data_IF_115279986579
#
_entry.id   IF_115279986579
#
_cell.length_a   1.000
_cell.length_b   1.000
_cell.length_c   1.000
_cell.angle_alpha   90.00
_cell.angle_beta   90.00
_cell.angle_gamma   90.00
#
_symmetry.space_group_name_H-M   'P 1'
#
loop_
_entity.id
_entity.type
_entity.pdbx_description
1 polymer ?
#
# COMPACT_ATOMS: atom_id res chain seq x y z
N UNK A 1 11.69 -15.34 -12.88
CA UNK A 1 12.26 -16.14 -14.12
C UNK A 1 13.75 -16.32 -13.68
N UNK A 2 14.32 -15.04 -13.98
CA UNK A 2 15.97 -15.07 -13.76
C UNK A 2 16.47 -15.29 -12.75
N UNK A 3 16.07 -15.45 -11.32
CA UNK A 3 16.38 -15.98 -10.28
C UNK A 3 16.34 -17.63 -10.11
N UNK A 4 15.67 -17.76 -11.15
CA UNK A 4 15.37 -19.80 -11.10
C UNK A 4 16.52 -19.93 -12.13
N UNK A 5 16.69 -19.31 -13.06
CA UNK A 5 17.64 -19.90 -14.22
C UNK A 5 19.31 -20.00 -13.19
N UNK A 6 19.31 -18.89 -12.66
CA UNK A 6 20.46 -18.80 -11.78
C UNK A 6 20.40 -19.69 -10.88
N UNK A 7 19.51 -20.23 -10.29
CA UNK A 7 20.00 -21.41 -9.47
C UNK A 7 19.86 -22.97 -10.48
N UNK A 8 19.00 -22.90 -11.04
CA UNK A 8 19.27 -24.39 -12.29
C UNK A 8 20.61 -24.04 -12.89
N UNK A 9 21.23 -23.64 -13.44
CA UNK A 9 22.76 -23.43 -13.55
C UNK A 9 23.47 -23.61 -12.38
N UNK A 10 23.51 -23.93 -11.13
CA UNK A 10 24.00 -24.15 -10.20
C UNK A 10 25.34 -22.79 -10.10
N UNK A 11 24.88 -21.64 -10.55
CA UNK A 11 25.78 -20.73 -10.09
C UNK A 11 25.27 -19.87 -9.11
N UNK A 12 24.49 -20.21 -8.07
CA UNK A 12 23.99 -19.34 -7.21
C UNK A 12 23.73 -20.61 -6.02
N UNK A 13 23.86 -20.29 -4.71
CA UNK A 13 23.38 -21.40 -3.84
C UNK A 13 22.00 -20.77 -3.18
N UNK A 14 20.69 -21.62 -2.37
CA UNK A 14 20.25 -21.27 -1.54
C UNK A 14 20.68 -20.84 -0.17
N UNK A 15 20.61 -19.68 0.15
CA UNK A 15 20.85 -18.88 1.52
C UNK A 15 19.57 -19.07 2.45
N UNK A 16 20.15 -19.98 3.96
CA UNK A 16 18.44 -20.42 4.64
C UNK A 16 18.84 -20.00 5.88
N UNK A 17 18.38 -18.77 5.95
CA UNK A 17 18.80 -17.53 7.30
C UNK A 17 17.12 -18.18 7.81
N UNK A 18 17.29 -18.26 9.31
CA UNK A 18 15.84 -18.47 9.96
C UNK A 18 15.14 -17.08 10.17
N UNK A 19 15.21 -16.18 9.37
CA UNK A 19 14.12 -15.25 9.25
C UNK A 19 13.11 -15.58 7.51
N UNK A 20 13.99 -16.20 6.91
CA UNK A 20 13.27 -16.21 5.69
C UNK A 20 12.93 -17.68 5.69
N UNK A 21 13.33 -18.62 6.84
CA UNK A 21 12.28 -19.50 6.70
C UNK A 21 10.68 -19.55 7.45
N UNK A 22 10.98 -18.44 8.44
CA UNK A 22 10.20 -18.00 9.04
C UNK A 22 8.83 -17.35 8.31
N UNK A 23 9.30 -16.74 7.59
CA UNK A 23 8.32 -15.94 6.60
C UNK A 23 8.18 -16.95 4.84
N UNK A 24 8.80 -17.95 4.71
CA UNK A 24 8.31 -18.64 3.64
C UNK A 24 7.24 -20.00 4.55
N UNK A 25 7.49 -20.16 5.78
CA UNK A 25 6.74 -20.89 5.97
C UNK A 25 5.04 -20.03 6.38
N UNK A 26 5.53 -18.56 6.84
CA UNK A 26 3.77 -18.08 7.05
C UNK A 26 3.22 -17.82 5.78
N UNK A 27 4.13 -18.32 4.78
CA UNK A 27 3.66 -17.56 3.33
C UNK A 27 2.84 -19.10 2.13
N UNK A 28 3.33 -20.54 2.89
CA UNK A 28 2.88 -21.72 3.16
C UNK A 28 1.99 -22.36 3.80
N UNK A 29 1.99 -21.66 4.81
CA UNK A 29 0.58 -21.59 6.09
C UNK A 29 -0.58 -20.90 5.82
N UNK A 30 -0.47 -20.13 4.73
CA UNK A 30 -1.55 -19.10 3.87
C UNK A 30 -1.75 -19.52 2.89
N UNK A 31 -0.70 -19.91 1.98
CA UNK A 31 -1.36 -20.47 0.79
C UNK A 31 -2.46 -21.89 0.95
N UNK A 32 -1.76 -22.84 2.07
CA UNK A 32 -2.20 -24.47 2.55
C UNK A 32 -3.69 -24.09 3.01
N UNK A 33 -3.55 -22.77 3.82
CA UNK A 33 -4.92 -22.57 4.42
C UNK A 33 -5.83 -22.41 3.37
N UNK A 34 -5.88 -21.34 2.40
CA UNK A 34 -6.84 -20.96 1.01
C UNK A 34 -7.24 -22.37 0.25
N UNK A 35 -5.91 -22.79 0.09
CA UNK A 35 -6.67 -24.67 -0.45
C UNK A 35 -7.47 -25.43 0.26
N UNK A 36 -7.05 -25.19 1.97
CA UNK A 36 -8.10 -26.27 2.54
C UNK A 36 -9.46 -25.60 2.60
N UNK A 37 -9.70 -24.37 2.72
CA UNK A 37 -10.58 -23.44 2.40
C UNK A 37 -11.54 -23.65 1.01
N UNK A 38 -11.18 -23.79 -0.10
CA UNK A 38 -11.65 -24.08 -1.31
C UNK A 38 -12.46 -25.04 -1.36
N UNK A 39 -11.08 -26.41 -0.89
CA UNK A 39 -11.47 -27.89 -0.70
C UNK A 39 -12.14 -28.31 0.16
N UNK A 40 -12.62 -27.62 1.32
CA UNK A 40 -14.06 -27.79 2.38
C UNK A 40 -14.94 -27.31 1.80
N UNK A 41 -15.20 -26.14 0.78
CA UNK A 41 -16.43 -25.80 -0.13
C UNK A 41 -16.84 -26.12 -1.19
N UNK A 42 -15.76 -26.90 -1.51
CA UNK A 42 -16.17 -27.83 -2.99
C UNK A 42 -15.69 -26.30 -3.73
N UNK A 43 -15.90 -25.67 -3.19
CA UNK A 43 -15.12 -24.07 -4.53
C UNK A 43 -13.65 -24.33 -5.57
N UNK A 44 -13.00 -25.36 -5.59
CA UNK A 44 -11.62 -25.45 -6.20
C UNK A 44 -11.54 -25.02 -7.72
N UNK A 45 -13.27 -25.04 -8.09
CA UNK A 45 -12.79 -24.94 -9.60
C UNK A 45 -13.10 -22.91 -9.83
N UNK A 46 -14.11 -22.87 -8.92
CA UNK A 46 -14.31 -21.64 -8.91
C UNK A 46 -13.19 -20.84 -8.75
N UNK A 47 -12.76 -20.92 -7.73
CA UNK A 47 -11.34 -20.02 -6.78
C UNK A 47 -10.41 -20.45 -7.82
N UNK A 48 -10.26 -21.26 -8.74
CA UNK A 48 -8.81 -21.54 -9.57
C UNK A 48 -8.45 -20.04 -9.92
N UNK A 49 -8.63 -19.16 -10.94
CA UNK A 49 -7.88 -17.77 -11.03
C UNK A 49 -7.04 -17.24 -9.98
N UNK A 50 -8.09 -17.27 -8.36
CA UNK A 50 -7.41 -16.53 -7.46
C UNK A 50 -6.44 -17.72 -6.74
N UNK A 51 -6.65 -19.02 -7.05
CA UNK A 51 -5.44 -20.14 -6.33
C UNK A 51 -4.41 -19.56 -6.80
N UNK A 52 -4.34 -19.83 -8.97
CA UNK A 52 -3.25 -19.06 -9.83
C UNK A 52 -2.14 -18.59 -9.37
N UNK A 53 -3.20 -17.42 -8.59
CA UNK A 53 -2.09 -16.10 -8.38
C UNK A 53 -1.47 -16.04 -7.04
N UNK A 54 -1.43 -17.26 -6.12
CA UNK A 54 -0.96 -17.68 -5.12
C UNK A 54 -0.01 -18.02 -5.54
N UNK A 55 0.37 -18.86 -6.62
CA UNK A 55 1.41 -19.14 -7.07
C UNK A 55 3.00 -18.36 -7.05
N UNK A 56 2.74 -16.63 -7.20
CA UNK A 56 3.69 -15.58 -7.23
C UNK A 56 4.20 -15.95 -5.75
N UNK A 57 3.46 -15.78 -4.52
CA UNK A 57 3.90 -15.92 -3.32
C UNK A 57 5.20 -17.53 -3.03
N UNK A 58 4.47 -18.60 -3.89
CA UNK A 58 5.15 -19.61 -4.10
C UNK A 58 6.49 -19.66 -4.53
N UNK A 59 7.14 -18.31 -5.17
CA UNK A 59 8.34 -17.95 -5.93
C UNK A 59 8.83 -17.03 -4.97
N UNK A 60 8.57 -16.54 -3.90
CA UNK A 60 9.33 -15.57 -2.24
C UNK A 60 10.66 -16.13 -2.46
N UNK A 61 10.58 -17.75 -1.64
CA UNK A 61 12.09 -18.14 -1.51
C UNK A 61 13.01 -17.73 -2.41
N UNK A 62 12.68 -18.02 -3.83
CA UNK A 62 13.94 -17.85 -4.90
C UNK A 62 14.24 -16.63 -5.29
N UNK A 63 13.06 -15.41 -5.00
CA UNK A 63 13.58 -14.24 -4.99
C UNK A 63 14.25 -13.73 -3.83
N UNK A 64 13.58 -14.38 -2.42
CA UNK A 64 15.26 -13.92 -1.42
C UNK A 64 16.31 -14.32 -1.78
N UNK A 65 16.23 -15.14 -2.27
CA UNK A 65 17.75 -15.93 -2.43
C UNK A 65 18.74 -15.32 -3.24
N UNK A 66 18.13 -14.45 -3.79
CA UNK A 66 19.05 -13.89 -5.38
C UNK A 66 19.05 -12.72 -4.45
N UNK A 67 18.22 -12.05 -3.32
CA UNK A 67 18.72 -10.58 -2.82
C UNK A 67 19.49 -10.66 -1.53
N UNK A 68 19.61 -11.76 -1.01
CA UNK A 68 20.58 -12.15 -0.04
C UNK A 68 21.82 -12.14 0.27
N UNK A 69 22.11 -12.48 -1.63
CA UNK A 69 23.75 -12.76 -2.08
C UNK A 69 24.33 -11.14 -2.65
N UNK A 70 22.91 -10.14 -2.71
CA UNK A 70 23.69 -8.85 -3.42
C UNK A 70 24.24 -8.15 -2.25
N UNK A 71 25.49 -7.13 -2.15
CA UNK A 71 25.56 -6.26 -1.31
C UNK A 71 24.51 -5.77 -0.79
N UNK A 72 24.20 -5.30 0.73
CA UNK A 72 23.27 -4.75 0.97
C UNK A 72 23.45 -3.24 0.64
N UNK A 73 24.57 -2.25 1.18
CA UNK A 73 24.49 -1.34 0.72
C UNK A 73 24.29 -1.12 -0.95
N UNK A 74 24.98 -1.24 -1.98
CA UNK A 74 23.97 -1.40 -3.16
C UNK A 74 22.94 -1.53 -3.57
N UNK A 75 22.05 -2.85 -2.74
CA UNK A 75 20.36 -2.92 -2.70
C UNK A 75 20.23 -1.63 -2.09
N UNK A 76 20.26 -1.01 -1.12
CA UNK A 76 19.50 -0.11 -0.26
C UNK A 76 19.42 1.25 -1.51
N UNK A 77 21.04 1.55 -2.50
CA UNK A 77 21.09 2.91 -3.07
C UNK A 77 20.47 2.15 -3.92
N UNK A 78 20.03 1.12 -4.26
CA UNK A 78 19.79 0.83 -5.73
C UNK A 78 18.17 1.51 -6.00
N UNK A 79 17.40 1.08 -4.77
CA UNK A 79 16.09 1.00 -4.14
C UNK A 79 15.94 2.39 -3.44
N UNK A 80 16.70 3.42 -3.51
CA UNK A 80 16.47 4.99 -2.88
C UNK A 80 16.67 5.17 -4.27
N UNK A 81 17.09 5.23 -5.19
CA UNK A 81 17.15 5.80 -6.15
C UNK A 81 16.03 5.35 -7.30
N UNK A 82 15.73 4.19 -7.53
CA UNK A 82 14.42 3.91 -8.05
C UNK A 82 13.12 4.33 -7.42
N UNK A 83 13.25 4.24 -6.12
CA UNK A 83 12.11 4.90 -5.11
C UNK A 83 12.14 6.64 -5.84
N UNK A 84 13.31 7.19 -5.58
CA UNK A 84 13.09 8.88 -6.18
C UNK A 84 12.73 8.99 -7.59
N UNK A 85 13.00 7.87 -8.63
CA UNK A 85 12.43 8.01 -9.85
C UNK A 85 10.57 7.83 -9.84
N UNK A 86 10.49 6.91 -8.98
CA UNK A 86 9.02 6.58 -8.65
C UNK A 86 8.66 7.28 -8.52
N UNK A 87 9.14 8.64 -7.30
CA UNK A 87 8.33 9.47 -6.92
C UNK A 87 8.03 10.99 -7.82
N UNK A 88 9.13 10.66 -8.93
CA UNK A 88 9.04 12.06 -9.68
C UNK A 88 7.99 11.46 -10.90
N UNK A 89 7.72 9.98 -11.25
CA UNK A 89 7.21 9.26 -11.98
C UNK A 89 5.36 9.77 -11.74
N UNK A 90 5.47 9.36 -10.44
CA UNK A 90 4.19 9.25 -9.73
C UNK A 90 3.35 10.95 -10.20
N UNK A 91 4.43 12.00 -9.54
CA UNK A 91 4.12 13.48 -9.99
C UNK A 91 3.52 13.28 -11.43
N UNK A 92 4.19 13.06 -12.42
CA UNK A 92 3.90 13.13 -13.70
C UNK A 92 2.72 12.78 -13.71
N UNK A 93 2.21 11.14 -13.74
CA UNK A 93 1.16 10.17 -13.17
C UNK A 93 0.05 11.16 -12.85
N UNK A 94 0.30 11.68 -11.97
CA UNK A 94 -0.58 12.20 -11.36
C UNK A 94 -1.18 13.84 -11.93
N UNK A 95 -0.21 14.35 -12.29
CA UNK A 95 -0.49 15.93 -12.58
C UNK A 95 -1.17 15.36 -14.32
N UNK A 96 -0.73 14.50 -15.29
CA UNK A 96 -1.64 13.95 -15.90
C UNK A 96 -2.86 13.39 -16.14
N UNK A 97 -3.21 12.40 -14.63
CA UNK A 97 -4.92 12.34 -14.72
C UNK A 97 -5.30 13.55 -14.41
N UNK A 98 -5.11 14.23 -13.33
CA UNK A 98 -5.97 15.01 -12.78
C UNK A 98 -6.10 16.49 -13.88
N UNK A 99 -5.02 16.85 -14.58
CA UNK A 99 -5.42 17.92 -15.44
C UNK A 99 -5.82 17.66 -16.80
N UNK A 100 -5.70 16.28 -17.18
CA UNK A 100 -6.21 16.21 -18.78
C UNK A 100 -7.25 15.16 -18.60
N UNK A 101 -7.18 14.30 -17.63
CA UNK A 101 -8.42 13.63 -17.73
C UNK A 101 -9.21 13.47 -17.18
N UNK A 102 -9.18 14.78 -16.13
CA UNK A 102 -10.70 15.16 -15.27
C UNK A 102 -10.20 14.11 -13.75
N UNK A 103 -9.85 12.93 -13.82
CA UNK A 103 -10.03 11.96 -12.70
C UNK A 103 -8.45 11.96 -11.69
N UNK A 104 -8.72 11.35 -10.15
CA UNK A 104 -8.00 11.04 -9.29
C UNK A 104 -6.90 10.85 -10.04
N UNK A 105 -5.59 10.31 -9.39
CA UNK A 105 -4.62 9.59 -9.76
C UNK A 105 -4.69 8.53 -9.10
N UNK A 106 -4.87 7.51 -10.17
CA UNK A 106 -5.21 6.41 -9.97
C UNK A 106 -3.65 5.12 -10.27
N UNK A 107 -2.66 5.96 -11.44
CA UNK A 107 -1.31 5.10 -11.68
C UNK A 107 -1.93 4.28 -12.68
N UNK A 108 -3.18 3.84 -13.14
CA UNK A 108 -3.35 2.84 -13.87
C UNK A 108 -3.88 1.73 -12.74
N UNK A 109 -3.98 1.75 -12.06
CA UNK A 109 -3.87 0.33 -10.98
C UNK A 109 -5.99 0.44 -11.24
N UNK A 110 -6.42 0.83 -11.67
CA UNK A 110 -7.54 1.16 -11.33
C UNK A 110 -8.54 1.92 -10.24
N UNK A 111 -7.34 1.95 -9.04
CA UNK A 111 -7.87 2.47 -8.15
C UNK A 111 -6.71 3.50 -7.49
N UNK A 112 -6.78 4.37 -6.55
CA UNK A 112 -6.61 5.41 -5.77
C UNK A 112 -5.27 4.96 -4.98
N UNK A 113 -5.70 4.10 -4.39
CA UNK A 113 -5.20 3.44 -2.73
C UNK A 113 -3.97 2.70 -3.65
N UNK A 114 -3.71 1.44 -4.19
CA UNK A 114 -2.53 1.10 -4.80
C UNK A 114 -1.25 2.16 -4.74
N UNK A 115 -1.96 3.17 -5.71
CA UNK A 115 -0.89 4.22 -6.09
C UNK A 115 -0.80 4.95 -4.62
N UNK A 116 -1.53 5.39 -4.12
CA UNK A 116 -0.93 6.33 -3.01
C UNK A 116 -0.02 5.63 -1.62
N UNK A 117 -0.39 4.37 -1.65
CA UNK A 117 0.33 3.36 -0.75
C UNK A 117 1.91 2.99 -1.34
N UNK A 118 2.02 2.60 -2.78
CA UNK A 118 3.10 2.81 -3.93
C UNK A 118 3.90 3.80 -3.55
N UNK A 119 3.40 5.27 -3.99
CA UNK A 119 4.16 6.20 -3.92
C UNK A 119 4.85 7.12 -2.00
N UNK A 120 3.84 6.16 -1.38
CA UNK A 120 4.08 6.60 0.47
C UNK A 120 5.58 5.83 0.54
N UNK A 121 5.27 4.46 0.11
CA UNK A 121 6.90 3.91 0.40
C UNK A 121 7.66 4.41 -0.13
N UNK A 122 7.59 5.06 -1.43
CA UNK A 122 8.53 5.26 -2.37
C UNK A 122 9.28 6.81 -1.59
N UNK A 123 8.23 7.48 -0.71
CA UNK A 123 8.35 9.10 -0.16
C UNK A 123 9.11 8.53 0.89
N UNK A 124 9.25 7.15 1.74
CA UNK A 124 9.58 7.06 3.22
C UNK A 124 11.23 6.35 2.22
N UNK A 125 11.32 5.79 1.36
CA UNK A 125 12.67 5.26 1.00
C UNK A 125 13.09 6.89 0.80
N UNK A 126 12.83 7.33 0.20
CA UNK A 126 13.64 8.99 0.01
C UNK A 126 14.10 9.38 1.10
N UNK A 127 13.33 9.57 1.77
CA UNK A 127 13.22 10.16 3.42
C UNK A 127 14.25 9.56 4.37
N UNK A 128 14.22 8.04 4.54
CA UNK A 128 15.45 7.73 5.05
C UNK A 128 16.54 7.54 3.82
N UNK A 129 16.96 7.49 2.51
CA UNK A 129 17.58 7.86 1.98
C UNK A 129 18.32 8.85 2.57
N UNK A 130 17.73 9.73 2.51
CA UNK A 130 18.01 11.16 2.89
C UNK A 130 19.19 11.40 4.00
N UNK A 131 18.33 11.10 4.79
CA UNK A 131 18.88 10.92 6.15
C UNK A 131 19.88 9.97 6.69
N UNK A 132 19.93 8.95 6.15
CA UNK A 132 21.25 7.46 6.21
C UNK A 132 22.57 7.91 5.35
N UNK A 133 22.26 8.79 4.65
CA UNK A 133 23.66 9.64 3.94
C UNK A 133 24.04 8.37 2.80
N UNK A 134 22.89 7.16 2.71
CA UNK A 134 23.57 6.12 1.35
C UNK A 134 23.80 6.93 -0.12
N UNK A 135 23.24 7.91 -0.03
CA UNK A 135 23.07 8.23 -1.59
C UNK A 135 24.33 10.08 -1.74
N UNK A 136 24.54 10.22 -2.31
CA UNK A 136 25.23 11.12 -2.50
C UNK A 136 24.55 12.22 -2.93
N UNK A 137 23.31 11.69 -3.80
CA UNK A 137 22.36 12.85 -4.78
C UNK A 137 21.22 13.31 -3.36
N UNK A 138 21.74 13.79 -2.26
CA UNK A 138 20.88 14.38 -0.93
C UNK A 138 20.13 15.45 -1.38
N UNK A 139 19.72 16.10 -2.64
CA UNK A 139 19.81 17.58 -3.60
C UNK A 139 18.53 16.58 -4.08
N UNK A 140 18.70 15.85 -4.50
CA UNK A 140 17.21 15.53 -5.40
C UNK A 140 16.02 14.72 -4.31
N UNK A 141 16.17 13.79 -3.49
CA UNK A 141 16.32 13.30 -2.74
C UNK A 141 14.87 14.02 -1.84
N UNK A 142 15.25 15.44 -1.77
CA UNK A 142 14.10 16.29 -0.88
C UNK A 142 12.87 16.80 -2.32
N UNK A 143 13.33 17.20 -2.99
CA UNK A 143 12.39 17.58 -4.33
C UNK A 143 11.71 16.24 -4.78
N UNK A 144 12.18 15.13 -4.48
CA UNK A 144 11.40 13.88 -4.87
C UNK A 144 10.34 13.38 -3.83
N UNK A 145 10.67 13.47 -2.29
CA UNK A 145 9.37 13.26 -1.51
C UNK A 145 8.85 14.61 -1.63
N UNK A 146 8.78 16.02 -1.86
CA UNK A 146 7.72 16.31 -1.99
C UNK A 146 6.79 16.53 -3.15
N UNK A 147 7.81 15.84 -4.76
CA UNK A 147 6.78 15.29 -5.95
C UNK A 147 5.95 14.12 -5.19
N UNK A 148 6.57 13.18 -4.79
CA UNK A 148 5.67 11.96 -4.25
C UNK A 148 4.23 12.29 -3.05
N UNK A 149 4.62 13.58 -2.07
CA UNK A 149 3.17 14.06 -1.38
C UNK A 149 2.62 14.63 -2.03
N UNK A 150 2.99 15.29 -2.96
CA UNK A 150 1.83 16.24 -4.07
C UNK A 150 1.17 15.07 -5.15
N UNK A 151 1.90 14.16 -5.41
CA UNK A 151 1.29 12.68 -6.03
C UNK A 151 0.43 12.09 -5.22
N UNK A 152 0.41 11.88 -3.97
CA UNK A 152 -0.60 11.26 -2.96
C UNK A 152 -1.84 12.17 -3.28
N UNK A 153 -1.54 13.79 -2.57
CA UNK A 153 -2.86 14.46 -2.49
C UNK A 153 -4.01 14.29 -4.03
N UNK A 154 -3.01 14.79 -4.87
CA UNK A 154 -3.70 14.37 -6.29
C UNK A 154 -4.58 13.09 -6.07
N UNK A 155 -4.13 12.00 -5.63
CA UNK A 155 -4.85 10.57 -5.37
C UNK A 155 -6.21 11.07 -5.00
N UNK A 156 -6.20 11.71 -3.80
CA UNK A 156 -7.20 12.15 -2.73
C UNK A 156 -7.36 10.91 -1.66
N UNK A 157 -6.78 9.80 -1.44
CA UNK A 157 -6.92 8.81 -0.67
C UNK A 157 -6.66 9.67 0.84
N UNK A 158 -7.60 9.64 1.49
CA UNK A 158 -7.65 9.80 3.48
C UNK A 158 -7.08 9.71 4.11
N UNK A 159 -6.97 7.72 3.63
CA UNK A 159 -5.91 7.28 5.21
C UNK A 159 -4.66 7.31 4.76
N UNK A 160 -4.23 8.11 3.87
CA UNK A 160 -2.66 7.76 3.52
C UNK A 160 -2.61 9.08 4.19
N UNK A 161 -3.07 10.25 4.00
CA UNK A 161 -2.95 11.27 5.62
C UNK A 161 -2.28 11.04 6.75
N UNK A 162 -3.07 9.93 7.36
CA UNK A 162 -2.53 9.57 8.62
C UNK A 162 -1.38 8.87 8.72
N UNK A 163 -1.36 7.71 7.29
CA UNK A 163 -0.21 6.98 7.52
C UNK A 163 1.04 8.05 7.02
N UNK A 164 0.92 8.67 6.34
CA UNK A 164 2.18 9.80 5.98
C UNK A 164 3.30 9.80 7.49
N UNK A 165 2.06 10.95 8.60
CA UNK A 165 3.45 11.34 9.69
C UNK A 165 3.71 9.66 10.66
N UNK A 166 2.83 9.00 10.87
CA UNK A 166 3.10 7.62 11.59
C UNK A 166 4.14 6.88 11.03
N UNK A 167 4.05 7.05 9.73
CA UNK A 167 5.69 6.48 9.01
C UNK A 167 7.07 7.15 8.77
N UNK A 168 6.22 8.39 8.83
CA UNK A 168 7.29 9.73 8.58
C UNK A 168 8.14 9.70 9.78
N UNK A 169 7.69 9.92 11.08
CA UNK A 169 7.63 9.60 12.38
C UNK A 169 8.89 8.57 12.63
N UNK A 170 8.56 7.24 12.75
CA UNK A 170 8.71 5.76 12.23
C UNK A 170 10.28 6.22 11.93
N UNK A 171 10.62 6.64 10.90
CA UNK A 171 12.00 6.83 9.75
C UNK A 171 13.15 7.83 10.43
N UNK A 172 11.99 8.77 11.03
CA UNK A 172 12.63 9.90 12.11
C UNK A 172 13.39 9.17 13.39
N UNK A 173 12.57 8.68 14.10
CA UNK A 173 12.75 7.41 14.86
C UNK A 173 14.07 6.62 14.95
N UNK A 174 14.14 5.97 14.03
CA UNK A 174 15.39 5.22 12.97
C UNK A 174 16.18 5.68 13.45
N UNK A 175 16.77 7.14 12.24
CA UNK A 175 17.52 8.27 11.97
C UNK A 175 17.97 9.08 13.16
N UNK A 176 17.56 8.62 14.90
CA UNK A 176 17.68 9.75 15.83
C UNK A 176 19.02 10.23 15.74
N UNK A 177 19.96 8.88 15.77
CA UNK A 177 21.46 9.50 15.78
C UNK A 177 21.70 10.99 14.62
N UNK A 178 21.46 10.84 13.77
CA UNK A 178 22.02 11.73 12.61
C UNK A 178 21.13 12.64 12.79
N UNK A 179 19.93 12.37 13.27
CA UNK A 179 18.80 14.08 13.62
C UNK A 179 19.76 14.92 14.79
N UNK A 180 20.11 14.54 15.63
CA UNK A 180 20.84 15.12 16.73
C UNK A 180 22.39 15.92 16.18
N UNK A 181 22.96 15.00 14.88
CA UNK A 181 23.82 15.68 14.38
C UNK A 181 23.55 17.08 13.61
N UNK A 182 22.53 16.89 12.98
CA UNK A 182 21.65 17.87 11.82
C UNK A 182 21.71 19.04 12.74
N UNK A 183 22.03 20.25 11.83
CA UNK A 183 20.97 21.49 12.63
C UNK A 183 19.81 21.38 12.49
N UNK A 184 18.64 21.23 13.98
CA UNK A 184 17.91 22.02 14.12
C UNK A 184 16.38 23.11 12.88
N UNK A 185 17.39 23.88 13.26
CA UNK A 185 17.03 25.25 12.55
C UNK A 185 16.66 24.73 10.55
N UNK A 186 18.14 23.77 9.79
CA UNK A 186 17.61 23.56 8.88
C UNK A 186 16.45 22.39 8.89
N UNK A 187 16.29 21.48 9.38
CA UNK A 187 15.30 20.75 9.56
C UNK A 187 13.73 21.12 9.65
N UNK A 188 13.76 22.32 10.88
CA UNK A 188 12.88 23.35 10.23
C UNK A 188 12.30 24.16 9.66
N UNK A 189 12.96 24.37 8.67
CA UNK A 189 13.19 25.75 7.73
C UNK A 189 12.35 24.63 6.31
N UNK A 190 13.71 23.47 6.36
CA UNK A 190 12.82 22.28 5.28
C UNK A 190 11.50 22.04 5.58
N UNK A 191 10.85 21.46 6.61
CA UNK A 191 9.39 21.24 6.85
C UNK A 191 8.66 22.64 7.17
N UNK A 192 9.09 23.95 7.13
CA UNK A 192 8.45 25.01 6.76
C UNK A 192 8.08 24.58 5.68
N UNK A 193 8.82 24.88 4.60
CA UNK A 193 8.81 25.46 3.12
C UNK A 193 8.30 24.28 2.34
N UNK A 194 8.13 23.11 2.87
CA UNK A 194 7.52 21.71 2.39
C UNK A 194 5.79 22.06 3.36
N UNK A 195 5.97 22.26 3.91
CA UNK A 195 4.04 22.53 5.01
C UNK A 195 3.83 23.62 4.10
N UNK A 196 4.33 24.73 3.54
CA UNK A 196 3.53 25.72 2.96
C UNK A 196 3.52 25.19 1.39
N UNK A 197 4.15 24.72 0.66
CA UNK A 197 3.85 23.89 -0.40
C UNK A 197 2.82 23.43 -0.61
N UNK A 198 2.61 21.90 0.35
CA UNK A 198 2.04 21.44 0.87
C UNK A 198 0.18 21.69 1.15
N UNK A 199 0.67 22.91 1.52
CA UNK A 199 -0.13 24.12 1.81
C UNK A 199 -1.49 24.42 0.61
N UNK A 200 -0.56 25.49 -0.14
CA UNK A 200 -1.06 26.18 -1.21
C UNK A 200 -1.47 25.53 -2.55
N UNK A 201 -0.65 23.46 -2.64
CA UNK A 201 -1.08 22.83 -3.87
C UNK A 201 -2.26 22.07 -2.95
N UNK A 202 -2.36 21.55 -2.13
CA UNK A 202 -3.68 21.06 -1.39
C UNK A 202 -5.11 21.58 -0.72
N UNK A 203 -4.68 22.67 -0.53
CA UNK A 203 -5.90 23.38 0.35
C UNK A 203 -7.29 23.19 -0.16
N UNK A 204 -7.34 23.36 -1.75
CA UNK A 204 -8.83 23.18 -2.11
C UNK A 204 -9.19 21.60 -2.32
N UNK A 205 -8.21 21.19 -2.40
CA UNK A 205 -8.35 18.97 -2.08
C UNK A 205 -8.64 18.85 -0.67
N UNK A 206 -7.91 19.63 -0.36
CA UNK A 206 -8.68 19.32 1.51
C UNK A 206 -9.64 19.99 1.94
N UNK A 207 -10.46 21.32 1.63
CA UNK A 207 -11.50 21.25 2.15
C UNK A 207 -12.61 20.86 1.45
N UNK A 208 -12.78 20.57 0.13
CA UNK A 208 -13.82 20.37 -0.45
C UNK A 208 -13.65 18.67 -0.03
N UNK A 209 -12.68 17.48 0.35
CA UNK A 209 -12.94 16.87 1.07
C UNK A 209 -13.58 16.34 2.62
N UNK A 210 -13.12 17.55 3.09
CA UNK A 210 -13.48 18.17 4.46
C UNK A 210 -15.16 17.64 4.89
N UNK A 211 -15.27 18.71 4.03
CA UNK A 211 -16.92 18.73 3.87
C UNK A 211 -17.78 17.63 3.53
N UNK A 212 -17.01 16.64 2.84
CA UNK A 212 -17.53 15.84 1.85
C UNK A 212 -17.89 14.36 3.53
N UNK A 213 -16.80 14.74 4.41
CA UNK A 213 -16.58 13.54 5.39
C UNK A 213 -17.75 14.24 6.17
N UNK A 214 -18.06 15.54 6.63
CA UNK A 214 -18.96 15.68 7.77
C UNK A 214 -20.24 15.62 7.23
N UNK A 215 -20.26 15.75 6.15
CA UNK A 215 -21.72 14.98 5.13
C UNK A 215 -21.77 13.89 5.08
N UNK A 216 -21.12 13.07 5.20
CA UNK A 216 -21.00 11.29 4.96
C UNK A 216 -21.52 10.79 6.12
N UNK A 217 -20.85 11.44 7.45
CA UNK A 217 -21.01 11.38 8.88
C UNK A 217 -22.54 11.65 9.24
N UNK A 218 -22.82 12.39 8.70
CA UNK A 218 -24.24 13.57 9.33
C UNK A 218 -25.34 12.33 8.44
N UNK A 219 -25.24 12.05 7.33
CA UNK A 219 -26.37 11.00 6.81
C UNK A 219 -25.92 9.43 7.47
N UNK A 220 -25.17 8.98 7.55
CA UNK A 220 -24.80 7.70 8.07
C UNK A 220 -25.23 7.89 10.08
N UNK A 221 -25.24 9.04 10.75
CA UNK A 221 -26.07 9.43 11.98
C UNK A 221 -27.29 9.02 11.88
N UNK A 222 -28.11 9.58 10.44
CA UNK A 222 -29.43 9.37 10.19
C UNK A 222 -30.05 8.13 9.56
N UNK A 223 -29.08 7.11 9.73
CA UNK A 223 -29.27 6.06 9.26
C UNK A 223 -29.46 5.83 7.67
N UNK A 224 -28.74 6.78 6.89
CA UNK A 224 -28.45 6.57 5.76
C UNK A 224 -27.41 5.64 5.04
N UNK A 225 -27.14 4.23 4.51
CA UNK A 225 -26.16 3.54 4.28
C UNK A 225 -25.83 3.52 3.14
N UNK A 226 -26.32 3.99 1.98
CA UNK A 226 -25.90 4.59 0.37
C UNK A 226 -24.87 5.50 0.48
N UNK A 227 -24.23 6.07 1.58
CA UNK A 227 -23.32 6.71 1.29
C UNK A 227 -21.82 5.76 1.32
N UNK A 228 -20.65 6.14 0.75
CA UNK A 228 -18.99 5.30 0.36
C UNK A 228 -19.06 4.92 2.10
N UNK A 229 -18.97 5.80 3.29
CA UNK A 229 -18.57 5.28 4.19
C UNK A 229 -19.95 4.46 5.05
N UNK A 230 -20.88 4.54 4.95
CA UNK A 230 -22.06 4.08 5.12
C UNK A 230 -22.23 2.11 4.48
N UNK A 231 -22.11 1.99 3.20
CA UNK A 231 -21.09 0.57 2.28
C UNK A 231 -20.15 -0.07 3.12
N UNK A 232 -19.19 0.55 3.52
CA UNK A 232 -18.08 0.36 4.11
C UNK A 232 -18.73 -0.53 5.26
N UNK A 233 -19.25 0.13 6.66
CA UNK A 233 -20.09 -0.42 7.72
C UNK A 233 -21.01 -1.41 7.34
N UNK A 234 -22.36 -1.43 6.48
CA UNK A 234 -22.53 -2.55 6.24
C UNK A 234 -21.93 -3.55 5.48
N UNK A 235 -20.70 -3.55 4.37
CA UNK A 235 -19.87 -4.76 4.88
C UNK A 235 -19.25 -5.16 6.02
N UNK A 236 -18.97 -4.08 6.56
CA UNK A 236 -17.89 -4.99 7.99
C UNK A 236 -19.37 -5.94 8.39
N UNK A 237 -20.79 -5.38 9.04
CA UNK A 237 -21.34 -5.80 9.10
C UNK A 237 -21.97 -7.17 8.43
N UNK A 238 -21.77 -7.38 7.28
CA UNK A 238 -22.33 -8.78 6.47
C UNK A 238 -21.10 -9.41 6.98
N UNK A 239 -19.75 -8.81 6.86
CA UNK A 239 -18.65 -9.37 6.70
C UNK A 239 -18.34 -10.72 8.17
N UNK A 240 -18.87 -9.96 9.09
CA UNK A 240 -18.76 -10.09 11.09
C UNK A 240 -19.96 -10.94 10.83
N UNK A 241 -21.00 -11.16 10.24
CA UNK A 241 -22.29 -12.13 10.15
C UNK A 241 -21.22 -13.66 9.91
N UNK A 242 -20.99 -13.26 8.76
CA UNK A 242 -20.33 -14.80 7.62
C UNK A 242 -19.04 -14.87 8.52
N UNK A 243 -18.08 -14.29 9.54
CA UNK A 243 -17.48 -15.31 10.05
C UNK A 243 -18.14 -15.77 10.83
N UNK A 244 -19.26 -15.12 11.91
CA UNK A 244 -19.57 -15.91 12.61
C UNK A 244 -20.41 -17.27 12.66
N UNK A 245 -20.45 -17.14 11.13
CA UNK A 245 -21.44 -18.10 10.54
C UNK A 245 -20.08 -19.87 10.19
N UNK A 246 -19.09 -19.14 9.43
CA UNK A 246 -18.23 -20.23 9.67
C UNK A 246 -16.68 -19.73 9.78
N UNK A 247 -16.13 -19.46 11.04
CA UNK A 247 -15.12 -19.00 11.54
C UNK A 247 -14.00 -19.67 10.99
N UNK A 248 -13.68 -21.04 10.72
CA UNK A 248 -12.09 -21.72 11.29
C UNK A 248 -12.16 -21.47 9.14
N UNK A 249 -12.86 -22.43 8.83
CA UNK A 249 -12.73 -22.74 7.25
C UNK A 249 -13.23 -21.49 6.40
N UNK A 250 -13.68 -20.35 6.59
CA UNK A 250 -14.74 -19.56 5.96
C UNK A 250 -15.40 -20.01 4.80
N UNK A 251 -16.03 -19.23 3.86
CA UNK A 251 -17.02 -19.75 3.12
C UNK A 251 -16.42 -19.96 1.09
N UNK A 252 -15.09 -19.81 1.71
CA UNK A 252 -14.01 -19.20 0.04
C UNK A 252 -14.59 -18.04 -0.46
N UNK A 253 -13.33 -17.60 -1.62
CA UNK A 253 -13.40 -16.41 -2.21
C UNK A 253 -14.08 -15.99 -3.13
N UNK A 254 -14.58 -17.30 -3.97
CA UNK A 254 -15.66 -17.03 -4.95
C UNK A 254 -17.27 -16.87 -4.16
N UNK A 255 -17.39 -17.11 -3.05
CA UNK A 255 -18.63 -17.21 -2.43
C UNK A 255 -18.42 -15.76 -1.44
N UNK A 256 -17.30 -15.49 -1.61
CA UNK A 256 -17.19 -13.92 -0.73
C UNK A 256 -18.42 -12.59 -1.47
N UNK A 257 -18.48 -12.69 -2.94
CA UNK A 257 -18.86 -11.69 -3.74
C UNK A 257 -20.34 -11.88 -3.81
N UNK A 258 -20.67 -13.34 -3.80
CA UNK A 258 -22.28 -13.51 -3.36
C UNK A 258 -22.82 -13.03 -2.03
N UNK A 259 -22.31 -13.64 -0.80
CA UNK A 259 -22.40 -12.98 0.35
C UNK A 259 -22.34 -11.75 0.38
N UNK A 260 -21.60 -10.91 0.19
CA UNK A 260 -22.03 -9.41 -0.07
C UNK A 260 -23.02 -9.20 -0.64
N UNK A 261 -23.40 -9.34 -1.64
CA UNK A 261 -24.68 -9.18 -2.87
C UNK A 261 -25.59 -9.09 -2.02
N UNK A 262 -26.03 -10.67 -1.29
CA UNK A 262 -26.88 -11.27 -0.54
C UNK A 262 -27.01 -10.03 0.80
N UNK A 263 -26.14 -10.42 1.41
CA UNK A 263 -25.93 -9.37 2.66
C UNK A 263 -26.33 -8.16 2.02
N UNK A 264 -25.97 -7.25 1.28
CA UNK A 264 -26.38 -5.93 0.52
C UNK A 264 -28.35 -5.50 0.77
N UNK A 265 -29.00 -7.07 -0.03
CA UNK A 265 -29.88 -7.23 -0.20
C UNK A 265 -30.64 -7.05 0.78
N UNK A 266 -30.43 -8.43 1.75
CA UNK A 266 -31.18 -8.79 2.55
C UNK A 266 -31.38 -7.86 4.44
N UNK A 267 -29.80 -7.70 4.03
CA UNK A 267 -29.53 -6.50 5.47
C UNK A 267 -29.90 -5.18 5.65
N UNK A 268 -29.93 -4.39 4.44
CA UNK A 268 -29.99 -3.00 4.44
C UNK A 268 -31.01 -2.89 2.74
N UNK A 269 -31.39 -3.58 2.16
CA UNK A 269 -32.78 -3.47 1.24
C UNK A 269 -31.86 -2.83 -0.47
N UNK A 270 -30.53 -2.98 -0.17
CA UNK A 270 -29.58 -2.22 -1.71
C UNK A 270 -29.59 -3.52 -2.84
N UNK A 271 -29.75 -2.93 -3.63
CA UNK A 271 -29.65 -3.88 -5.01
C UNK A 271 -28.16 -3.50 -5.54
N UNK A 272 -27.10 -3.05 -5.42
CA UNK A 272 -25.60 -3.10 -5.55
C UNK A 272 -25.03 -2.93 -4.37
N UNK A 273 -24.53 -3.96 -4.34
CA UNK A 273 -22.91 -4.21 -4.35
C UNK A 273 -21.31 -4.60 -4.75
#
# INVERSE_FOLDING_TARGET
LWSGVLLALKRRRFNFDPPMLAITVAIYVYCAAYLLASAVNNALGADAPHLVALVTFLLFPISYSTWSITAKATLARIVVVASMAACFGALVLAVVQYYWLGMRAEGGAGNAIPFATVTCLGVMMCMAGALSGIERAKGLLIPAVLAGIIAILYSGTRIIWVAIPVSGIAVLLINRRRLEQASLARLLLIAAVMSLVIAILGFHIVSERADFLFSDWDALAKGDHATPTGLRVALWQIGLGAFRDAPIFGHGIAASQALMKQGFHDQFGMAMG
#
